data_IF_570911501488
#
_entry.id   IF_570911501488
#
_cell.length_a   1.000
_cell.length_b   1.000
_cell.length_c   1.000
_cell.angle_alpha   90.00
_cell.angle_beta   90.00
_cell.angle_gamma   90.00
#
_symmetry.space_group_name_H-M   'P 1'
#
loop_
_entity.id
_entity.type
_entity.pdbx_description
1 polymer ?
#
# COMPACT_ATOMS: atom_id res chain seq x y z
N UNK A 1 -2.99 -12.45 16.95
CA UNK A 1 -1.60 -11.46 16.87
C UNK A 1 -1.78 -10.12 17.68
N UNK A 2 -1.03 -9.56 18.14
CA UNK A 2 -1.58 -8.31 19.52
C UNK A 2 -0.72 -7.24 18.04
N UNK A 3 -1.68 -5.99 18.32
CA UNK A 3 -1.32 -4.87 17.05
C UNK A 3 0.05 -4.73 16.92
N UNK A 4 0.46 -4.77 17.84
CA UNK A 4 2.49 -3.97 17.67
C UNK A 4 2.68 -5.08 16.58
N UNK A 5 2.53 -6.74 16.67
CA UNK A 5 3.26 -7.54 15.85
C UNK A 5 2.44 -7.11 14.36
N UNK A 6 1.35 -7.03 14.31
CA UNK A 6 0.64 -6.83 13.02
C UNK A 6 1.22 -5.66 12.29
N UNK A 7 1.63 -4.28 13.17
CA UNK A 7 1.85 -3.17 12.64
C UNK A 7 3.09 -3.31 12.06
N UNK A 8 4.26 -4.09 12.42
CA UNK A 8 5.75 -5.05 12.33
C UNK A 8 5.36 -5.24 10.84
N UNK A 9 4.78 -6.54 10.61
CA UNK A 9 4.48 -7.25 9.48
C UNK A 9 4.42 -6.66 8.53
N UNK A 10 3.39 -5.70 8.59
CA UNK A 10 2.39 -4.62 7.76
C UNK A 10 3.63 -3.83 7.09
N UNK A 11 4.38 -3.13 7.95
CA UNK A 11 5.93 -2.55 7.67
C UNK A 11 6.93 -3.24 7.16
N UNK A 12 7.22 -4.71 7.44
CA UNK A 12 8.00 -5.30 6.75
C UNK A 12 7.61 -5.57 5.07
N UNK A 13 6.27 -5.98 5.38
CA UNK A 13 5.47 -5.75 3.87
C UNK A 13 5.28 -4.70 3.04
N UNK A 14 5.78 -3.50 3.74
CA UNK A 14 5.68 -1.95 3.04
C UNK A 14 7.11 -2.41 2.47
N UNK A 15 8.54 -2.74 3.41
CA UNK A 15 9.72 -2.68 2.68
C UNK A 15 9.87 -3.62 1.71
N UNK A 16 8.95 -5.12 1.91
CA UNK A 16 9.25 -5.93 0.53
C UNK A 16 8.78 -4.76 -1.17
N UNK A 17 7.54 -4.38 -0.31
CA UNK A 17 7.12 -3.41 -1.81
C UNK A 17 8.53 -2.45 -2.18
N UNK A 18 8.69 -1.42 -1.36
CA UNK A 18 10.02 -0.93 -1.64
C UNK A 18 10.96 -1.22 -2.32
N UNK A 19 11.18 -2.45 -1.95
CA UNK A 19 12.25 -3.31 -3.00
C UNK A 19 12.26 -3.53 -4.01
N UNK A 20 10.53 -4.35 -4.51
CA UNK A 20 10.44 -4.36 -5.54
C UNK A 20 10.05 -3.01 -6.32
N UNK A 21 9.81 -2.06 -5.79
CA UNK A 21 9.78 -0.77 -6.68
C UNK A 21 11.66 -0.63 -7.02
N UNK A 22 12.50 -0.25 -5.88
CA UNK A 22 13.63 -0.61 -6.39
C UNK A 22 14.22 -1.33 -7.74
N UNK A 23 13.69 -2.34 -7.69
CA UNK A 23 14.19 -3.26 -8.55
C UNK A 23 14.06 -2.71 -10.33
N UNK A 24 12.38 -2.21 -10.33
CA UNK A 24 11.86 -1.66 -11.02
C UNK A 24 11.63 -0.47 -11.95
N UNK A 25 12.68 0.13 -11.21
CA UNK A 25 13.89 1.83 -11.63
C UNK A 25 15.06 0.91 -12.77
N UNK A 26 15.49 -0.22 -12.54
CA UNK A 26 16.06 -0.53 -13.51
C UNK A 26 15.93 -1.63 -14.52
N UNK A 27 14.73 -2.32 -14.12
CA UNK A 27 14.16 -3.07 -14.69
C UNK A 27 12.64 -3.10 -15.13
N UNK A 28 11.76 -3.29 -16.22
CA UNK A 28 10.84 -3.49 -16.70
C UNK A 28 9.74 -4.69 -16.16
N UNK A 29 9.42 -3.94 -14.68
CA UNK A 29 8.90 -4.99 -13.98
C UNK A 29 7.11 -4.87 -13.99
N UNK A 30 6.68 -3.58 -14.74
CA UNK A 30 5.52 -3.16 -15.54
C UNK A 30 5.52 -2.14 -16.22
N UNK A 31 4.25 -1.49 -17.12
CA UNK A 31 4.40 -0.50 -18.00
C UNK A 31 5.00 0.98 -17.48
N UNK A 32 5.15 1.16 -16.02
CA UNK A 32 5.01 2.56 -15.23
C UNK A 32 6.42 2.85 -15.51
N UNK A 33 6.32 3.94 -15.70
CA UNK A 33 7.83 5.23 -15.77
C UNK A 33 8.61 4.80 -14.42
N UNK A 34 9.84 4.64 -14.71
CA UNK A 34 11.00 4.84 -13.82
C UNK A 34 10.88 5.62 -12.21
N UNK A 35 10.51 7.16 -12.67
CA UNK A 35 9.92 8.34 -11.67
C UNK A 35 8.98 7.57 -10.67
N UNK A 36 7.58 7.12 -11.21
CA UNK A 36 6.88 6.54 -10.13
C UNK A 36 6.85 5.42 -9.35
N UNK A 37 7.95 4.82 -10.00
CA UNK A 37 8.86 3.27 -9.28
C UNK A 37 9.53 4.29 -7.85
N UNK A 38 10.19 5.56 -8.23
CA UNK A 38 10.74 6.49 -6.97
C UNK A 38 9.85 6.46 -5.84
N UNK A 39 8.38 7.62 -6.53
CA UNK A 39 7.27 7.92 -5.78
C UNK A 39 7.40 6.35 -4.43
N UNK A 40 6.86 5.22 -5.06
CA UNK A 40 6.31 4.51 -4.13
C UNK A 40 7.61 3.51 -3.52
N UNK A 41 8.51 4.04 -3.56
CA UNK A 41 9.61 3.64 -2.78
C UNK A 41 9.64 4.65 -1.18
N UNK A 42 9.72 6.12 -1.82
CA UNK A 42 9.13 6.71 -0.78
C UNK A 42 8.22 6.08 -0.13
N UNK A 43 6.77 6.63 -0.58
CA UNK A 43 5.81 6.18 0.14
C UNK A 43 5.75 4.75 0.98
N UNK A 44 6.24 4.08 -0.07
CA UNK A 44 6.64 2.30 1.21
C UNK A 44 7.60 2.59 2.41
N UNK A 45 8.12 3.23 2.76
CA UNK A 45 9.48 3.47 3.13
C UNK A 45 8.69 4.33 4.43
N UNK A 46 7.87 5.30 4.25
CA UNK A 46 7.15 5.93 4.28
C UNK A 46 5.67 5.64 5.35
N UNK A 47 5.46 4.53 5.07
CA UNK A 47 4.26 3.64 5.78
C UNK A 47 5.07 2.55 6.55
N UNK A 48 6.10 2.38 5.86
CA UNK A 48 6.56 1.15 6.77
C UNK A 48 7.00 1.91 8.27
N UNK A 49 8.02 3.10 7.95
CA UNK A 49 7.88 3.72 9.43
C UNK A 49 6.80 4.32 10.44
N UNK A 50 5.70 4.83 9.57
CA UNK A 50 4.33 4.81 9.94
C UNK A 50 3.54 4.18 10.63
N UNK A 51 3.92 2.77 10.11
CA UNK A 51 3.02 1.52 10.88
C UNK A 51 4.19 1.44 12.68
N UNK A 52 5.43 1.77 12.05
CA UNK A 52 5.83 1.43 13.25
C UNK A 52 5.62 2.36 14.58
N UNK A 53 6.03 3.31 14.21
CA UNK A 53 6.14 4.63 15.10
C UNK A 53 4.72 4.99 15.41
N UNK A 54 3.64 4.97 14.54
CA UNK A 54 2.21 5.48 14.44
C UNK A 54 1.86 6.82 15.16
N UNK A 55 2.31 7.99 14.61
CA UNK A 55 2.23 9.29 14.77
C UNK A 55 0.74 9.63 14.45
N UNK A 56 0.19 10.42 15.21
CA UNK A 56 -1.18 10.68 14.94
C UNK A 56 -1.35 11.22 13.47
N UNK A 57 -0.69 11.82 12.56
CA UNK A 57 -0.81 12.41 11.65
C UNK A 57 -0.76 11.44 10.74
N UNK A 58 -0.35 10.33 11.00
CA UNK A 58 0.14 9.07 9.70
C UNK A 58 -1.59 8.52 9.45
N UNK A 59 -2.50 8.48 10.63
CA UNK A 59 -3.51 7.72 9.67
C UNK A 59 -4.31 8.66 8.66
N UNK A 60 -3.87 10.31 8.92
CA UNK A 60 -4.86 11.16 7.79
C UNK A 60 -4.76 11.05 6.80
N UNK A 61 -2.85 11.19 6.92
CA UNK A 61 -2.05 10.40 5.79
C UNK A 61 -2.16 8.93 5.08
N UNK A 62 -2.30 8.00 5.62
CA UNK A 62 -2.73 6.90 4.92
C UNK A 62 -4.16 6.35 4.79
N UNK A 63 -5.03 7.46 5.37
CA UNK A 63 -6.36 7.36 5.01
C UNK A 63 -6.38 7.96 3.20
N UNK A 64 -5.86 9.31 3.27
CA UNK A 64 -5.67 9.71 2.07
C UNK A 64 -5.05 8.61 0.94
N UNK A 65 -4.14 7.94 1.51
CA UNK A 65 -3.54 7.46 0.55
C UNK A 65 -4.61 5.70 0.36
N UNK A 66 -5.31 5.61 1.17
CA UNK A 66 -6.22 4.12 0.83
C UNK A 66 -7.03 5.00 -0.24
N UNK A 67 -7.82 6.02 0.29
CA UNK A 67 -8.50 6.79 -1.15
C UNK A 67 -7.88 6.28 -2.42
N UNK A 68 -6.65 7.21 -2.36
CA UNK A 68 -5.64 6.79 -3.94
C UNK A 68 -5.63 5.98 -4.50
N UNK A 69 -5.54 4.53 -3.71
CA UNK A 69 -5.38 3.22 -3.74
C UNK A 69 -6.59 2.51 -4.31
N UNK A 70 -7.68 3.09 -3.76
CA UNK A 70 -9.19 2.45 -4.23
C UNK A 70 -9.21 3.05 -5.51
N UNK A 71 -8.88 4.07 -5.80
CA UNK A 71 -9.30 4.74 -7.23
C UNK A 71 -8.12 4.02 -8.25
N UNK A 72 -6.98 4.13 -8.37
CA UNK A 72 -5.88 3.69 -8.70
C UNK A 72 -6.44 1.71 -9.38
N UNK A 73 -6.29 1.13 -8.16
CA UNK A 73 -6.16 -0.20 -8.25
C UNK A 73 -7.75 -0.81 -8.34
N UNK A 74 -8.78 0.10 -8.00
CA UNK A 74 -10.11 0.06 -8.47
C UNK A 74 -10.13 -0.20 -10.04
N UNK A 75 -9.74 1.17 -10.79
CA UNK A 75 -9.78 1.17 -11.98
C UNK A 75 -8.59 0.49 -12.89
N UNK A 76 -7.61 -0.15 -12.36
CA UNK A 76 -7.12 -1.11 -13.17
C UNK A 76 -7.89 -2.81 -12.96
N UNK A 77 -8.22 -3.27 -11.96
CA UNK A 77 -9.24 -4.03 -12.07
C UNK A 77 -10.20 -4.03 -12.96
N UNK A 78 -11.24 -3.13 -13.07
CA UNK A 78 -12.21 -2.59 -14.09
C UNK A 78 -11.29 -2.69 -15.82
N UNK A 79 -10.33 -2.29 -15.99
CA UNK A 79 -9.93 -2.18 -17.22
C UNK A 79 -9.17 -3.09 -17.59
N UNK A 80 -8.38 -4.14 -16.74
CA UNK A 80 -8.12 -5.57 -17.29
C UNK A 80 -9.12 -6.59 -17.40
N UNK A 81 -10.12 -6.30 -16.38
CA UNK A 81 -11.41 -7.38 -16.93
C UNK A 81 -12.53 -6.86 -18.08
N UNK A 82 -12.42 -5.45 -18.48
CA UNK A 82 -12.78 -5.51 -19.81
C UNK A 82 -11.80 -5.28 -21.11
N UNK A 83 -10.60 -5.20 -20.71
CA UNK A 83 -9.43 -5.34 -21.77
C UNK A 83 -9.16 -6.35 -22.31
N UNK A 84 -8.81 -7.40 -21.09
CA UNK A 84 -8.24 -8.78 -21.37
C UNK A 84 -8.87 -9.89 -20.58
N UNK A 85 -10.07 -9.43 -20.43
CA UNK A 85 -10.88 -10.47 -19.91
C UNK A 85 -10.26 -11.28 -18.30
N UNK A 86 -9.39 -10.54 -17.65
CA UNK A 86 -8.39 -10.90 -16.47
C UNK A 86 -8.65 -10.55 -15.55
N UNK A 87 -8.69 -11.19 -14.21
CA UNK A 87 -8.87 -10.24 -13.23
C UNK A 87 -6.93 -9.89 -12.21
N UNK A 88 -6.80 -8.74 -12.15
CA UNK A 88 -5.70 -8.20 -11.23
C UNK A 88 -5.95 -8.79 -9.81
N UNK A 89 -5.43 -10.01 -9.88
CA UNK A 89 -5.73 -10.40 -7.94
C UNK A 89 -5.05 -9.52 -7.17
N UNK A 90 -3.57 -8.77 -7.64
CA UNK A 90 -2.75 -8.09 -7.11
C UNK A 90 -3.36 -6.52 -6.23
N UNK A 91 -4.20 -6.25 -7.51
CA UNK A 91 -5.08 -4.89 -6.97
C UNK A 91 -6.41 -5.21 -6.03
N UNK A 92 -6.84 -6.66 -6.30
CA UNK A 92 -7.81 -7.06 -5.21
C UNK A 92 -7.00 -7.75 -3.82
N UNK A 93 -6.22 -8.02 -3.96
CA UNK A 93 -5.86 -8.23 -2.74
C UNK A 93 -5.43 -6.76 -1.74
N UNK A 94 -4.49 -5.82 -2.28
CA UNK A 94 -4.67 -4.70 -1.96
C UNK A 94 -5.93 -4.20 -1.54
N UNK A 95 -6.75 -4.05 -1.94
CA UNK A 95 -8.22 -3.00 -1.87
C UNK A 95 -9.24 -3.86 -0.60
N UNK A 96 -8.38 -5.04 -0.38
CA UNK A 96 -9.00 -5.58 0.88
C UNK A 96 -8.35 -5.62 2.12
N UNK A 97 -6.36 -5.65 1.80
CA UNK A 97 -5.74 -5.46 2.82
C UNK A 97 -5.83 -3.68 3.07
N UNK A 98 -6.41 -2.50 2.82
CA UNK A 98 -5.85 -1.59 2.90
C UNK A 98 -6.65 -1.28 3.77
N UNK A 99 -8.32 -1.37 3.74
CA UNK A 99 -9.07 -0.84 4.41
C UNK A 99 -9.22 -2.02 5.98
N UNK A 100 -8.43 -3.29 5.97
CA UNK A 100 -8.47 -3.90 6.90
C UNK A 100 -7.03 -2.73 7.72
N UNK A 101 -6.40 -2.62 7.29
CA UNK A 101 -5.02 -2.11 7.75
C UNK A 101 -5.54 -0.89 8.54
N UNK A 102 -6.37 0.27 7.69
CA UNK A 102 -6.91 1.38 7.83
C UNK A 102 -7.87 1.49 9.36
N UNK A 103 -8.83 0.41 9.39
CA UNK A 103 -9.34 -0.05 10.67
C UNK A 103 -8.71 -0.29 11.66
N UNK A 104 -7.76 -1.12 11.69
CA UNK A 104 -6.52 -1.45 12.55
C UNK A 104 -5.82 -0.17 13.01
N UNK A 105 -5.35 0.84 12.34
CA UNK A 105 -4.82 2.36 12.24
C UNK A 105 -5.81 3.15 13.59
N UNK A 106 -6.93 3.16 12.80
CA UNK A 106 -8.19 4.01 13.30
C UNK A 106 -8.49 3.85 14.74
N UNK A 107 -8.23 1.88 15.27
CA UNK A 107 -9.08 1.39 16.73
C UNK A 107 -7.51 1.71 17.61
N UNK A 108 -6.24 1.77 17.07
CA UNK A 108 -5.08 1.94 17.52
C UNK A 108 -4.95 3.54 17.94
N UNK A 109 -5.25 4.14 17.18
CA UNK A 109 -5.55 5.51 17.27
C UNK A 109 -6.11 6.06 18.85
N UNK A 110 -7.22 5.15 18.72
CA UNK A 110 -8.36 5.43 19.70
C UNK A 110 -8.58 5.11 20.86
N UNK A 111 -7.71 3.67 20.92
CA UNK A 111 -6.86 3.16 22.18
C UNK A 111 -5.88 3.71 23.31
N UNK A 112 -5.01 4.84 22.33
CA UNK A 112 -3.96 5.62 23.05
C UNK A 112 -4.51 6.91 23.46
#
# INVERSE_FOLDING_TARGET
MNRTTFFKVVAILGVVVAIYHVVGIFYPVNDSPPWRHGVFIVVSLFCSYGFIKRPKYFLYFFAVLSVQQFYSHGSDIISTWQEKHNIDWISVALLIAIPFILYNLIVDAKGK
#
